data_IF_758386013814
#
_entry.id   IF_758386013814
#
_cell.length_a   1.000
_cell.length_b   1.000
_cell.length_c   1.000
_cell.angle_alpha   90.00
_cell.angle_beta   90.00
_cell.angle_gamma   90.00
#
_symmetry.space_group_name_H-M   'P 1'
#
loop_
_entity.id
_entity.type
_entity.pdbx_description
1 polymer ?
#
# COMPACT_ATOMS: atom_id res chain seq x y z
N UNK A 1 -1.63 20.25 26.43
CA UNK A 1 -1.23 20.82 25.13
C UNK A 1 0.29 20.22 25.04
N UNK A 2 0.23 19.07 24.13
CA UNK A 2 1.61 18.60 24.44
C UNK A 2 1.05 18.03 22.80
N UNK A 3 2.03 18.68 21.42
CA UNK A 3 1.42 17.85 20.20
C UNK A 3 2.66 17.29 19.73
N UNK A 4 2.61 16.17 19.80
CA UNK A 4 3.63 14.96 19.35
C UNK A 4 3.96 15.29 17.73
N UNK A 5 5.11 15.94 17.69
CA UNK A 5 6.00 15.92 16.74
C UNK A 5 6.39 14.79 15.78
N UNK A 6 6.38 14.57 14.26
CA UNK A 6 6.60 13.25 13.75
C UNK A 6 8.34 12.76 13.89
N UNK A 7 8.91 13.90 14.44
CA UNK A 7 10.19 13.87 15.18
C UNK A 7 10.28 12.42 16.07
N UNK A 8 9.00 12.51 16.68
CA UNK A 8 9.40 11.89 18.20
C UNK A 8 9.23 10.70 17.96
N UNK A 9 8.16 10.09 16.43
CA UNK A 9 7.83 8.60 16.48
C UNK A 9 9.32 7.79 15.81
N UNK A 10 10.41 8.37 15.53
CA UNK A 10 11.60 7.64 14.37
C UNK A 10 12.63 7.46 15.63
N UNK A 11 12.36 8.36 16.90
CA UNK A 11 13.15 7.87 18.16
C UNK A 11 12.65 6.88 19.06
N UNK A 12 11.31 6.69 19.08
CA UNK A 12 10.90 5.92 20.05
C UNK A 12 10.97 4.18 19.22
N UNK A 13 11.20 4.00 18.21
CA UNK A 13 11.48 2.73 17.33
C UNK A 13 13.10 2.51 17.71
N UNK A 14 13.99 3.75 17.71
CA UNK A 14 15.60 3.43 17.70
C UNK A 14 15.72 2.85 19.15
N UNK A 15 14.88 3.20 20.43
CA UNK A 15 15.38 3.21 22.07
C UNK A 15 15.12 1.41 22.34
N UNK A 16 14.55 1.63 21.12
CA UNK A 16 13.63 -0.07 22.62
C UNK A 16 14.47 -1.55 21.52
N UNK A 17 15.67 -1.47 20.70
CA UNK A 17 16.55 -2.13 20.61
C UNK A 17 17.80 -2.49 21.78
N UNK A 18 18.05 -1.72 22.19
CA UNK A 18 19.19 -1.96 22.76
C UNK A 18 19.54 -2.95 24.35
N UNK A 19 18.28 -3.75 24.59
CA UNK A 19 18.75 -4.46 25.56
C UNK A 19 17.92 -5.94 25.19
N UNK A 20 18.74 -6.97 24.77
CA UNK A 20 18.78 -8.59 25.71
C UNK A 20 20.34 -9.51 24.59
N UNK A 21 21.44 -9.42 25.17
CA UNK A 21 21.95 -10.32 25.35
C UNK A 21 22.08 -11.44 24.02
N UNK A 22 23.04 -11.04 23.56
CA UNK A 22 24.37 -12.32 22.82
C UNK A 22 24.40 -13.80 23.31
N UNK A 23 24.05 -14.52 22.56
CA UNK A 23 24.07 -16.13 22.73
C UNK A 23 23.43 -16.96 21.83
N UNK A 24 22.82 -16.89 20.93
CA UNK A 24 22.29 -17.38 19.68
C UNK A 24 22.41 -16.81 18.48
N UNK A 25 24.12 -16.67 17.88
CA UNK A 25 24.55 -16.75 16.69
C UNK A 25 25.07 -17.53 15.86
N UNK A 26 24.59 -18.45 16.20
CA UNK A 26 24.42 -19.96 14.66
C UNK A 26 22.93 -19.71 14.36
N UNK A 27 22.21 -18.97 14.90
CA UNK A 27 20.78 -19.44 13.73
C UNK A 27 20.89 -18.02 12.54
N UNK A 28 21.96 -17.06 12.48
CA UNK A 28 22.48 -16.17 11.34
C UNK A 28 22.83 -16.58 9.98
N UNK A 29 22.90 -17.81 9.62
CA UNK A 29 23.18 -18.64 8.52
C UNK A 29 22.65 -18.67 7.53
N UNK A 30 21.24 -18.11 7.29
CA UNK A 30 20.29 -18.02 6.29
C UNK A 30 20.03 -16.51 6.01
N UNK A 31 21.18 -15.81 6.16
CA UNK A 31 20.88 -14.09 5.75
C UNK A 31 20.97 -13.97 4.24
N UNK A 32 19.62 -13.14 3.51
CA UNK A 32 19.70 -11.95 2.82
C UNK A 32 18.49 -11.75 2.38
N UNK A 33 17.67 -11.82 2.88
CA UNK A 33 15.93 -10.72 2.85
C UNK A 33 15.92 -9.56 3.97
N UNK A 34 16.03 -8.37 3.54
CA UNK A 34 15.96 -7.41 4.61
C UNK A 34 15.35 -6.77 5.28
N UNK A 35 15.76 -6.30 6.72
CA UNK A 35 14.95 -6.10 7.84
C UNK A 35 13.80 -5.23 7.13
N UNK A 36 12.74 -5.87 6.59
CA UNK A 36 11.77 -5.25 6.45
C UNK A 36 10.93 -4.85 8.05
N UNK A 37 11.06 -3.69 8.16
CA UNK A 37 10.11 -3.13 9.60
C UNK A 37 8.77 -3.71 9.76
N UNK A 38 7.98 -4.23 10.88
CA UNK A 38 7.19 -4.54 10.74
C UNK A 38 5.79 -4.43 10.16
N UNK A 39 5.54 -2.80 10.01
CA UNK A 39 4.82 -2.66 9.22
C UNK A 39 4.49 -2.72 7.24
N UNK A 40 6.29 -2.56 7.03
CA UNK A 40 6.15 -3.43 5.40
C UNK A 40 6.11 -4.72 5.29
N UNK A 41 5.84 -5.71 6.74
CA UNK A 41 5.81 -7.57 6.78
C UNK A 41 3.67 -7.14 6.50
N UNK A 42 3.38 -6.43 7.25
CA UNK A 42 2.33 -6.55 6.92
C UNK A 42 0.93 -6.61 5.51
N UNK A 43 2.46 -5.03 5.22
CA UNK A 43 1.70 -4.72 3.85
C UNK A 43 1.92 -5.69 2.96
N UNK A 44 2.94 -6.39 2.98
CA UNK A 44 3.30 -7.45 2.14
C UNK A 44 2.54 -9.29 2.08
N UNK A 45 2.36 -9.19 3.15
CA UNK A 45 0.56 -10.32 3.49
C UNK A 45 -0.35 -9.95 2.70
N UNK A 46 -0.62 -8.59 2.97
CA UNK A 46 -1.51 -8.22 2.48
C UNK A 46 -1.52 -8.26 0.79
N UNK A 47 -1.04 -7.67 0.33
CA UNK A 47 -0.50 -8.00 -1.09
C UNK A 47 -0.84 -9.64 -1.58
N UNK A 48 -0.29 -10.34 -0.81
CA UNK A 48 -0.87 -11.69 -0.90
C UNK A 48 -2.53 -12.51 -1.25
N UNK A 49 -3.21 -11.47 0.21
CA UNK A 49 -4.44 -11.67 0.08
C UNK A 49 -5.21 -11.03 -1.00
N UNK A 50 -4.68 -10.17 -1.45
CA UNK A 50 -5.61 -9.20 -2.41
C UNK A 50 -5.73 -9.71 -3.98
N UNK A 51 -4.62 -10.49 -4.02
CA UNK A 51 -4.66 -10.88 -5.47
C UNK A 51 -5.58 -12.19 -5.63
N UNK A 52 -6.15 -12.38 -4.89
CA UNK A 52 -7.42 -13.35 -4.78
C UNK A 52 -8.76 -13.10 -5.60
N UNK A 53 -8.06 -12.83 -7.02
CA UNK A 53 -9.54 -13.06 -8.07
C UNK A 53 -9.15 -14.46 -9.17
N UNK A 54 -7.83 -14.88 -8.63
CA UNK A 54 -7.18 -15.94 -9.20
C UNK A 54 -7.15 -16.43 -8.16
N UNK A 55 -7.85 -17.06 -7.48
CA UNK A 55 -8.38 -18.32 -6.56
C UNK A 55 -9.85 -18.73 -7.54
N UNK A 56 -9.31 -18.77 -8.68
CA UNK A 56 -10.84 -19.80 -9.47
C UNK A 56 -10.37 -21.56 -8.84
N UNK A 57 -11.15 -22.04 -9.01
CA UNK A 57 -11.34 -23.50 -8.36
C UNK A 57 -10.28 -24.16 -8.61
N UNK A 58 -9.02 -23.55 -9.20
CA UNK A 58 -7.56 -24.46 -9.70
C UNK A 58 -6.18 -24.00 -9.12
N UNK A 59 -5.42 -24.62 -8.73
CA UNK A 59 -4.41 -24.24 -7.89
C UNK A 59 -3.25 -24.19 -8.98
N UNK A 60 -3.25 -24.57 -10.10
CA UNK A 60 -2.16 -24.24 -11.35
C UNK A 60 -2.58 -23.03 -12.00
N UNK A 61 -1.56 -22.65 -13.08
CA UNK A 61 -1.64 -21.69 -13.48
C UNK A 61 -2.61 -21.60 -14.79
N UNK A 62 -3.32 -21.47 -15.41
CA UNK A 62 -3.72 -21.03 -16.51
C UNK A 62 -2.95 -21.70 -18.30
N UNK A 63 -3.72 -22.48 -18.75
CA UNK A 63 -3.50 -23.61 -20.02
C UNK A 63 -2.62 -24.77 -19.65
N UNK A 64 -2.55 -25.48 -20.96
CA UNK A 64 -2.18 -27.25 -20.88
C UNK A 64 -1.32 -27.41 -19.95
N UNK A 65 0.10 -26.51 -20.13
CA UNK A 65 1.19 -26.73 -20.07
C UNK A 65 1.10 -26.26 -18.39
N UNK A 66 -0.01 -25.43 -17.46
CA UNK A 66 -0.18 -24.75 -16.31
C UNK A 66 0.31 -25.92 -15.10
N UNK A 67 -0.30 -27.00 -15.70
CA UNK A 67 -0.22 -28.05 -14.44
C UNK A 67 1.48 -28.46 -14.54
N UNK A 68 2.05 -28.14 -15.06
CA UNK A 68 3.84 -28.69 -15.08
C UNK A 68 4.26 -28.43 -14.54
N UNK A 69 4.87 -28.37 -13.58
CA UNK A 69 5.97 -27.92 -12.39
C UNK A 69 7.02 -27.07 -13.08
N UNK A 70 7.36 -26.22 -13.00
CA UNK A 70 8.94 -25.37 -13.47
C UNK A 70 9.91 -25.73 -12.49
N UNK A 71 11.30 -25.57 -13.12
CA UNK A 71 11.96 -25.34 -11.74
C UNK A 71 12.49 -23.50 -11.98
N UNK A 72 11.97 -23.30 -10.37
CA UNK A 72 12.28 -22.16 -9.74
C UNK A 72 13.24 -21.27 -9.96
N UNK A 73 14.03 -20.62 -11.05
CA UNK A 73 14.99 -19.39 -11.12
C UNK A 73 15.22 -18.67 -10.15
N UNK A 74 16.15 -17.72 -9.74
CA UNK A 74 16.47 -16.87 -9.18
C UNK A 74 15.39 -15.73 -9.51
N UNK A 75 15.65 -15.28 -10.93
CA UNK A 75 15.64 -14.56 -11.65
C UNK A 75 13.70 -14.98 -11.98
N UNK A 76 13.12 -16.08 -12.11
CA UNK A 76 12.20 -16.27 -11.98
C UNK A 76 11.10 -16.10 -10.58
N UNK A 77 12.03 -15.79 -9.71
CA UNK A 77 11.30 -15.33 -8.45
C UNK A 77 11.43 -13.90 -7.86
N UNK A 78 12.35 -12.92 -8.90
CA UNK A 78 12.40 -11.70 -8.46
C UNK A 78 11.28 -10.84 -9.62
N UNK A 79 11.02 -11.77 -10.96
CA UNK A 79 10.26 -11.35 -11.68
C UNK A 79 8.33 -11.43 -10.72
N UNK A 80 8.37 -12.66 -10.56
CA UNK A 80 7.33 -13.27 -9.73
C UNK A 80 7.06 -12.06 -8.99
N UNK A 81 8.06 -11.45 -8.41
CA UNK A 81 7.95 -10.54 -6.78
C UNK A 81 7.38 -8.75 -7.51
N UNK A 82 8.10 -9.00 -8.88
CA UNK A 82 7.98 -7.72 -9.16
C UNK A 82 6.44 -7.39 -9.72
N UNK A 83 6.28 -8.33 -10.74
CA UNK A 83 4.64 -8.81 -11.35
C UNK A 83 3.43 -8.23 -10.00
N UNK A 84 3.73 -9.20 -9.33
CA UNK A 84 2.85 -9.40 -7.99
C UNK A 84 2.59 -8.44 -7.28
N UNK A 85 3.22 -7.18 -7.13
CA UNK A 85 3.60 -5.60 -6.83
C UNK A 85 3.07 -5.01 -7.45
N UNK A 86 2.89 -5.54 -8.73
CA UNK A 86 2.82 -4.34 -10.56
C UNK A 86 1.24 -4.13 -10.87
N UNK A 87 0.54 -5.92 -10.31
CA UNK A 87 -0.38 -6.28 -10.58
C UNK A 87 -1.42 -5.33 -9.64
N UNK A 88 -0.95 -5.70 -8.28
CA UNK A 88 -1.11 -5.35 -6.74
C UNK A 88 -1.65 -4.14 -6.99
N UNK A 89 -0.47 -2.96 -7.29
CA UNK A 89 -1.66 -1.64 -7.26
C UNK A 89 -1.98 -0.79 -9.10
N UNK A 90 -2.32 -1.74 -9.71
CA UNK A 90 -2.57 -1.50 -11.16
C UNK A 90 -1.64 -0.74 -11.52
N UNK A 91 -0.05 -0.72 -11.91
CA UNK A 91 0.78 0.11 -11.79
C UNK A 91 1.68 -0.81 -13.37
N UNK A 92 1.46 0.46 -14.81
CA UNK A 92 1.90 0.10 -15.54
C UNK A 92 3.83 -0.43 -15.56
N UNK A 93 4.32 -1.10 -16.16
CA UNK A 93 5.95 -1.85 -15.89
C UNK A 93 6.84 -0.40 -15.95
N UNK A 94 6.38 0.57 -16.70
CA UNK A 94 7.26 1.52 -16.85
C UNK A 94 7.49 2.41 -15.60
N UNK A 95 5.83 2.56 -15.77
CA UNK A 95 5.44 3.73 -14.11
C UNK A 95 6.06 2.67 -12.67
N UNK A 96 5.86 1.68 -12.78
CA UNK A 96 7.09 0.85 -12.07
C UNK A 96 8.42 0.91 -11.62
N UNK A 97 8.68 0.80 -13.00
CA UNK A 97 10.82 1.19 -13.42
C UNK A 97 10.66 2.55 -12.82
N UNK A 98 10.25 3.66 -13.31
CA UNK A 98 10.41 4.89 -12.74
C UNK A 98 10.34 5.00 -11.23
N UNK A 99 9.40 4.92 -10.33
CA UNK A 99 8.93 4.62 -8.69
C UNK A 99 9.89 3.70 -8.25
N UNK A 100 10.90 2.69 -8.83
CA UNK A 100 11.78 2.05 -8.27
C UNK A 100 13.20 2.67 -8.49
N UNK A 101 13.45 3.35 -9.26
CA UNK A 101 14.76 4.42 -9.97
C UNK A 101 14.48 5.05 -8.43
N UNK A 102 13.33 6.10 -8.46
CA UNK A 102 13.18 6.78 -7.15
C UNK A 102 13.54 6.23 -5.84
N UNK A 103 12.98 5.30 -5.30
CA UNK A 103 13.12 4.50 -4.75
C UNK A 103 14.55 4.05 -4.15
N UNK A 104 15.22 3.72 -5.19
CA UNK A 104 16.82 3.47 -5.26
C UNK A 104 17.67 4.47 -5.03
N UNK A 105 17.40 6.14 -5.26
CA UNK A 105 17.85 7.27 -5.25
C UNK A 105 17.81 7.65 -3.65
N UNK A 106 16.55 7.62 -2.94
CA UNK A 106 16.12 7.64 -1.40
C UNK A 106 17.56 6.84 -0.47
N UNK A 107 17.58 7.79 0.64
CA UNK A 107 18.74 6.89 1.32
C UNK A 107 17.58 5.85 2.45
N UNK A 108 18.32 4.64 2.93
CA UNK A 108 17.80 3.60 2.99
C UNK A 108 17.47 2.53 2.38
N UNK A 109 16.93 1.49 3.03
CA UNK A 109 16.61 0.53 2.06
C UNK A 109 15.56 0.14 0.81
N UNK A 110 16.01 0.17 -0.36
CA UNK A 110 15.15 0.60 -1.83
C UNK A 110 13.61 -0.01 -1.56
N UNK A 111 13.59 -1.69 -1.03
CA UNK A 111 12.31 -1.73 -0.71
C UNK A 111 11.50 -1.28 0.08
N UNK A 112 12.08 -0.97 1.22
CA UNK A 112 10.91 -0.57 1.98
C UNK A 112 10.53 1.07 1.28
N UNK A 113 11.34 1.81 0.91
CA UNK A 113 11.42 2.87 -0.09
C UNK A 113 10.35 3.28 -1.29
N UNK A 114 10.77 1.89 -1.89
CA UNK A 114 9.64 1.07 -3.08
C UNK A 114 7.58 1.56 -2.14
N UNK A 115 7.78 0.51 -1.40
CA UNK A 115 6.67 0.40 -0.84
C UNK A 115 5.86 1.83 -0.39
N UNK A 116 6.53 2.87 0.87
CA UNK A 116 5.94 3.85 0.89
C UNK A 116 5.46 4.70 -0.08
N UNK A 117 6.68 4.76 -1.23
CA UNK A 117 6.30 5.57 -2.17
C UNK A 117 4.41 4.92 -3.06
N UNK A 118 4.50 3.51 -2.84
CA UNK A 118 3.46 2.91 -3.35
C UNK A 118 1.98 3.29 -2.58
N UNK A 119 2.16 2.73 -1.03
CA UNK A 119 1.48 3.30 -0.09
C UNK A 119 0.51 5.02 -0.59
N UNK A 120 1.39 5.50 -0.74
CA UNK A 120 1.31 7.37 -1.04
C UNK A 120 0.87 7.44 -1.80
N UNK A 121 0.42 6.66 -2.82
CA UNK A 121 -0.11 7.05 -3.79
C UNK A 121 -1.96 7.28 -3.58
N UNK A 122 -2.68 8.27 -4.26
CA UNK A 122 -4.32 9.08 -3.87
C UNK A 122 -5.02 7.54 -4.21
N UNK A 123 -5.13 6.63 -4.84
CA UNK A 123 -5.81 5.67 -5.29
C UNK A 123 -5.60 4.94 -4.33
N UNK A 124 -4.63 4.43 -3.51
CA UNK A 124 -3.86 3.79 -2.43
C UNK A 124 -4.98 4.36 -1.18
N UNK A 125 -4.57 5.15 -1.11
CA UNK A 125 -4.91 5.95 0.16
C UNK A 125 -6.52 6.02 0.51
N UNK A 126 -7.49 6.42 -0.57
CA UNK A 126 -8.75 6.36 -0.75
C UNK A 126 -9.24 5.15 -0.47
N UNK A 127 -8.59 3.62 -0.90
CA UNK A 127 -8.80 2.60 -0.76
C UNK A 127 -8.51 1.87 0.38
N UNK A 128 -7.46 2.57 1.13
CA UNK A 128 -7.49 2.41 3.02
C UNK A 128 -8.10 3.01 3.41
N UNK A 129 -9.01 3.84 2.77
CA UNK A 129 -9.77 4.77 3.82
C UNK A 129 -10.80 3.90 3.66
N UNK A 130 -11.68 3.00 2.94
CA UNK A 130 -12.66 2.31 2.99
C UNK A 130 -13.72 3.42 1.67
N UNK A 131 -13.00 4.20 1.11
CA UNK A 131 -13.72 4.77 0.23
C UNK A 131 -13.93 4.32 -0.95
N UNK A 132 -13.56 3.29 -0.98
CA UNK A 132 -14.07 2.05 -2.22
C UNK A 132 -13.24 0.82 -1.79
N UNK A 133 -14.49 0.01 -2.58
CA UNK A 133 -14.14 -1.57 -2.02
C UNK A 133 -13.19 -2.39 -2.92
N UNK A 134 -12.56 -1.67 -3.88
CA UNK A 134 -11.27 -2.27 -4.50
C UNK A 134 -10.38 -1.10 -4.84
N UNK A 135 -8.90 -1.66 -5.30
CA UNK A 135 -8.25 -0.83 -5.84
C UNK A 135 -8.38 -0.07 -7.39
N UNK A 136 -9.29 -0.71 -8.16
CA UNK A 136 -10.07 -0.27 -9.45
C UNK A 136 -10.92 0.35 -9.49
N UNK A 137 -11.46 0.08 -8.71
CA UNK A 137 -12.57 1.39 -8.03
C UNK A 137 -12.08 2.82 -7.33
N UNK A 138 -11.43 2.85 -6.61
CA UNK A 138 -10.95 3.67 -6.07
C UNK A 138 -9.78 4.76 -7.20
N UNK A 139 -9.44 3.68 -8.10
CA UNK A 139 -8.28 4.78 -8.96
C UNK A 139 -9.89 5.43 -10.27
N UNK A 140 -11.02 5.08 -10.35
CA UNK A 140 -12.49 5.35 -11.17
C UNK A 140 -12.98 6.79 -10.36
N UNK A 141 -12.88 6.37 -9.20
CA UNK A 141 -13.30 7.35 -8.19
C UNK A 141 -12.36 8.65 -8.62
N UNK A 142 -10.94 8.39 -8.26
CA UNK A 142 -9.99 9.74 -8.68
C UNK A 142 -10.08 10.61 -9.83
N UNK A 143 -9.84 9.54 -10.99
CA UNK A 143 -10.24 9.68 -12.41
C UNK A 143 -11.55 10.47 -12.40
N UNK A 144 -12.36 10.70 -11.81
CA UNK A 144 -13.79 10.98 -12.49
C UNK A 144 -14.10 12.46 -11.28
N UNK A 145 -12.95 12.69 -10.51
CA UNK A 145 -12.70 13.61 -9.85
C UNK A 145 -13.59 14.02 -8.60
N UNK A 146 -13.86 13.18 -7.93
CA UNK A 146 -14.36 12.48 -6.90
C UNK A 146 -13.97 12.89 -5.63
N UNK A 147 -12.68 13.26 -5.37
CA UNK A 147 -11.58 13.56 -4.19
C UNK A 147 -11.23 14.78 -4.53
N UNK A 148 -11.34 15.68 -3.52
CA UNK A 148 -10.13 16.56 -3.22
C UNK A 148 -9.01 16.63 -1.94
N UNK A 149 -7.73 17.03 -2.61
CA UNK A 149 -6.72 17.11 -1.91
C UNK A 149 -6.74 18.61 -1.36
N UNK A 150 -6.59 18.82 -0.07
CA UNK A 150 -6.29 19.88 0.43
C UNK A 150 -7.66 21.40 -0.19
N UNK A 151 -8.67 20.79 -0.61
CA UNK A 151 -9.53 21.53 -1.07
C UNK A 151 -9.45 22.06 -2.53
N UNK A 152 -8.17 20.93 -3.21
CA UNK A 152 -8.55 21.16 -4.74
C UNK A 152 -8.97 19.88 -5.37
N UNK A 153 -9.40 19.86 -6.35
CA UNK A 153 -9.92 18.89 -6.71
C UNK A 153 -8.33 17.98 -7.72
N UNK A 154 -8.85 16.77 -7.62
CA UNK A 154 -7.27 15.71 -8.26
C UNK A 154 -7.92 14.66 -9.13
N UNK A 155 -7.64 14.86 -10.18
CA UNK A 155 -7.75 13.93 -11.04
C UNK A 155 -6.58 12.57 -11.47
N UNK A 156 -5.63 13.05 -10.78
CA UNK A 156 -4.36 11.54 -11.02
C UNK A 156 -4.22 11.13 -9.81
N UNK A 157 -4.48 9.80 -10.29
CA UNK A 157 -4.61 8.46 -9.07
C UNK A 157 -3.10 8.32 -8.96
N UNK A 158 -2.19 8.49 -9.52
CA UNK A 158 -0.51 8.62 -9.50
C UNK A 158 -0.03 9.69 -8.70
N UNK A 159 -1.29 10.57 -8.17
CA UNK A 159 -0.66 11.68 -7.24
C UNK A 159 -0.15 11.41 -5.97
N UNK A 160 0.93 11.67 -5.60
CA UNK A 160 1.64 11.12 -4.42
C UNK A 160 0.89 12.21 -3.02
N UNK A 161 0.54 11.56 -2.03
CA UNK A 161 0.22 12.41 -0.83
C UNK A 161 1.29 12.95 -0.16
N UNK A 162 1.38 13.95 0.32
CA UNK A 162 2.25 14.98 1.35
C UNK A 162 1.53 14.52 3.06
N UNK A 163 2.57 14.11 3.67
CA UNK A 163 2.23 14.19 4.95
C UNK A 163 1.33 15.22 5.40
N UNK A 164 0.20 15.02 6.57
CA UNK A 164 -0.34 15.93 6.72
C UNK A 164 -1.33 16.48 5.55
N UNK A 165 -1.63 16.24 4.23
CA UNK A 165 -2.72 16.50 3.37
C UNK A 165 -3.97 16.11 3.98
N UNK A 166 -4.61 16.81 3.62
CA UNK A 166 -6.35 16.51 4.03
C UNK A 166 -6.87 15.96 2.93
N UNK A 167 -7.53 14.82 2.57
CA UNK A 167 -8.66 14.27 1.92
C UNK A 167 -9.71 14.20 1.77
N UNK A 168 -10.58 14.81 1.06
CA UNK A 168 -12.46 15.14 1.41
C UNK A 168 -12.83 14.76 0.04
N UNK A 169 -14.24 14.58 -0.01
CA UNK A 169 -15.12 14.74 -0.96
C UNK A 169 -15.26 15.46 -1.87
N UNK A 170 -15.70 16.10 -2.43
CA UNK A 170 -16.01 16.50 -3.72
C UNK A 170 -17.57 17.19 -3.25
N UNK A 171 -17.65 18.57 -3.09
CA UNK A 171 -19.09 19.08 -2.71
C UNK A 171 -19.87 18.45 -3.20
N UNK A 172 -20.21 17.95 -4.49
CA UNK A 172 -21.14 17.46 -5.44
C UNK A 172 -21.97 16.17 -4.61
N UNK A 173 -23.22 16.55 -4.47
CA UNK A 173 -24.11 15.53 -3.77
C UNK A 173 -24.17 14.40 -4.15
N UNK A 174 -24.09 14.06 -5.79
CA UNK A 174 -23.25 12.62 -6.43
C UNK A 174 -21.99 11.92 -5.80
N UNK A 175 -21.24 12.89 -5.95
CA UNK A 175 -19.97 12.46 -4.90
C UNK A 175 -20.21 11.95 -3.98
N UNK A 176 -20.67 12.80 -3.12
CA UNK A 176 -20.97 12.66 -1.36
C UNK A 176 -21.62 11.13 -1.14
N UNK A 177 -22.91 11.11 -2.03
CA UNK A 177 -23.92 9.66 -1.47
C UNK A 177 -23.32 8.84 -1.92
N UNK A 178 -22.23 8.30 -3.29
CA UNK A 178 -21.60 7.44 -3.98
C UNK A 178 -20.64 6.88 -2.57
N UNK A 179 -19.52 7.88 -2.15
CA UNK A 179 -18.72 7.92 -0.93
C UNK A 179 -19.36 7.53 0.38
N UNK A 180 -20.20 7.74 0.82
CA UNK A 180 -21.36 6.91 1.73
C UNK A 180 -21.82 5.75 1.53
N UNK A 181 -22.33 5.39 0.32
CA UNK A 181 -22.92 4.12 0.05
C UNK A 181 -21.69 2.75 0.55
N UNK A 182 -20.00 3.50 -0.33
CA UNK A 182 -18.90 2.64 -0.22
C UNK A 182 -18.42 2.67 1.52
N UNK A 183 -18.89 3.40 2.02
CA UNK A 183 -18.15 3.77 3.35
C UNK A 183 -18.98 2.79 4.03
N UNK A 184 -20.26 2.80 4.09
CA UNK A 184 -20.96 1.83 4.51
C UNK A 184 -20.76 0.44 4.27
N UNK A 185 -20.68 -0.18 3.30
CA UNK A 185 -20.23 -0.98 2.80
C UNK A 185 -19.19 -1.92 3.96
N UNK A 186 -18.28 -0.69 3.44
CA UNK A 186 -16.54 -1.26 4.00
C UNK A 186 -16.24 -1.06 5.68
N UNK A 187 -17.16 -1.08 5.78
CA UNK A 187 -17.09 -1.13 7.33
C UNK A 187 -16.11 -1.32 7.93
N UNK A 188 -16.29 -2.70 8.04
CA UNK A 188 -15.37 -4.05 8.76
C UNK A 188 -13.68 -3.95 8.15
N UNK A 189 -13.36 -2.91 6.84
CA UNK A 189 -12.26 -2.87 6.72
C UNK A 189 -11.48 -2.23 8.16
N UNK A 190 -10.18 -2.51 8.38
CA UNK A 190 -9.31 -1.93 9.32
C UNK A 190 -8.21 -0.94 8.53
N UNK A 191 -8.81 0.92 9.10
CA UNK A 191 -7.91 1.63 8.70
C UNK A 191 -6.28 1.39 9.62
N UNK A 192 -5.42 1.90 8.59
CA UNK A 192 -3.93 1.58 8.89
C UNK A 192 -3.93 2.75 10.06
N UNK A 193 -2.87 2.45 10.80
CA UNK A 193 -2.34 3.52 11.78
C UNK A 193 -1.83 4.59 11.86
N UNK A 194 -1.19 4.92 10.32
CA UNK A 194 -1.08 6.03 9.89
C UNK A 194 -2.08 6.78 9.20
N UNK A 195 -3.11 6.46 8.94
CA UNK A 195 -4.71 7.35 8.22
C UNK A 195 -5.31 7.61 9.45
N UNK A 196 -5.80 8.77 9.72
CA UNK A 196 -6.87 9.26 10.85
C UNK A 196 -7.70 9.06 10.17
N UNK A 197 -9.31 8.75 10.70
CA UNK A 197 -10.46 9.00 9.78
C UNK A 197 -11.82 9.28 10.81
N UNK A 198 -11.64 10.50 10.00
CA UNK A 198 -13.02 11.09 11.03
C UNK A 198 -14.29 11.20 10.22
N UNK A 199 -15.24 10.31 10.61
CA UNK A 199 -16.61 9.84 9.86
C UNK A 199 -17.37 11.37 9.63
N UNK A 200 -17.10 12.20 10.75
CA UNK A 200 -18.23 13.41 11.24
C UNK A 200 -18.44 14.40 10.12
N UNK A 201 -16.83 14.84 9.53
CA UNK A 201 -17.04 15.70 8.86
C UNK A 201 -17.51 15.24 6.99
N UNK A 202 -17.51 13.92 7.08
CA UNK A 202 -18.09 13.20 5.63
C UNK A 202 -19.70 13.32 5.64
N UNK A 203 -20.04 13.31 6.78
CA UNK A 203 -21.59 13.56 6.29
C UNK A 203 -22.85 14.76 6.41
N UNK A 204 -21.89 15.55 7.16
CA UNK A 204 -22.07 17.45 6.43
C UNK A 204 -21.79 17.61 5.33
#
# INVERSE_FOLDING_TARGET
MSSLRISDIINVIKQSTAERNTRTIWREIRLQKGRLSAASRSIFLEIRNTIVCWKGARPHPPGDHGAKRSKETEYGNHLREKQQLSFAYGMSETQFKHTFMKAKKMKGAAGENLLVLLERRLDNVVYRLGMASSRSQARQIVIHGHITVNGRNVTSPSYRVRPSAVISPQTSSKSQNLLKTFLAENKHRTVPEWLSFSQEKTLM
#
